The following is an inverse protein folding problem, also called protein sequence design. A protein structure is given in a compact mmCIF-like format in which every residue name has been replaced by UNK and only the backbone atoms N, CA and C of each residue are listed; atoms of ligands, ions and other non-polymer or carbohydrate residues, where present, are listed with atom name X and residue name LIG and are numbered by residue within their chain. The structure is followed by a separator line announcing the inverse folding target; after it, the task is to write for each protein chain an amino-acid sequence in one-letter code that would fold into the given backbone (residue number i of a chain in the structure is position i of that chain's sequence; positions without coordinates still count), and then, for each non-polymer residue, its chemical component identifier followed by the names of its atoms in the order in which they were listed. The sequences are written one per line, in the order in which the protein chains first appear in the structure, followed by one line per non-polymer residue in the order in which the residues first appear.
data_IF_958399010130
#
_entry.id   IF_958399010130
#
_cell.length_a   1.000
_cell.length_b   1.000
_cell.length_c   1.000
_cell.angle_alpha   90.00
_cell.angle_beta   90.00
_cell.angle_gamma   90.00
#
_symmetry.space_group_name_H-M   'P 1'
#
loop_
_entity.id
_entity.type
_entity.pdbx_description
1 polymer ?
#
# COMPACT_ATOMS: atom_id res chain seq x y z
N UNK A 1 35.79 139.07 128.61
CA UNK A 1 35.46 137.71 128.62
C UNK A 1 34.28 137.20 128.46
N UNK A 2 33.50 136.39 127.40
CA UNK A 2 33.88 135.71 126.19
C UNK A 2 33.47 135.75 125.29
N UNK A 3 34.02 136.07 124.02
CA UNK A 3 33.64 135.08 122.94
C UNK A 3 32.71 135.02 122.40
N UNK A 4 32.17 135.21 120.63
CA UNK A 4 30.99 135.07 120.07
C UNK A 4 31.70 133.34 119.44
N UNK A 5 30.66 131.88 119.85
CA UNK A 5 30.58 131.46 118.90
C UNK A 5 29.71 131.49 117.61
N UNK A 6 30.04 131.59 117.18
CA UNK A 6 30.04 131.59 115.53
C UNK A 6 29.75 130.28 115.41
N UNK A 7 28.71 129.36 115.25
CA UNK A 7 28.26 128.01 114.45
C UNK A 7 28.77 127.93 112.84
N UNK A 8 29.00 126.60 112.58
CA UNK A 8 29.63 126.26 111.42
C UNK A 8 28.62 125.64 110.75
N UNK A 9 28.84 125.99 109.18
CA UNK A 9 27.95 125.57 108.54
C UNK A 9 27.75 123.90 108.66
N UNK A 10 28.56 122.95 109.18
CA UNK A 10 28.32 121.73 109.29
C UNK A 10 27.23 121.45 110.37
N UNK A 11 27.48 122.77 111.63
CA UNK A 11 26.75 122.64 112.92
C UNK A 11 25.86 122.91 112.44
N UNK A 12 25.24 123.67 111.54
CA UNK A 12 23.82 124.37 110.73
C UNK A 12 22.84 123.13 110.49
N UNK A 13 23.99 122.46 109.39
CA UNK A 13 23.49 121.23 108.86
C UNK A 13 23.10 120.25 109.59
N UNK A 14 23.92 119.89 110.92
CA UNK A 14 23.46 118.52 112.07
C UNK A 14 22.16 119.21 112.43
N UNK A 15 22.12 120.35 112.69
CA UNK A 15 20.95 120.94 113.83
C UNK A 15 19.86 121.07 112.98
N UNK A 16 19.51 121.16 112.10
CA UNK A 16 18.95 120.93 110.22
C UNK A 16 18.40 119.76 110.67
N UNK A 17 19.52 118.77 110.38
CA UNK A 17 18.94 117.01 110.26
C UNK A 17 18.53 116.51 111.33
N UNK A 18 18.47 117.14 112.48
CA UNK A 18 18.58 116.48 113.76
C UNK A 18 16.94 116.69 114.23
N UNK A 19 16.89 118.29 114.07
CA UNK A 19 15.61 118.89 114.64
C UNK A 19 14.72 119.47 113.56
N UNK A 20 15.12 119.04 111.84
CA UNK A 20 13.83 118.97 111.07
C UNK A 20 12.73 118.15 111.04
N UNK A 21 12.94 116.94 111.59
CA UNK A 21 11.87 115.96 111.74
C UNK A 21 10.69 116.19 112.43
N UNK A 22 11.40 116.98 113.42
CA UNK A 22 10.31 117.00 114.76
C UNK A 22 9.41 118.63 114.23
N UNK A 23 9.97 119.43 113.69
CA UNK A 23 9.75 120.59 113.76
C UNK A 23 9.16 120.24 112.12
N UNK A 24 8.90 119.49 111.33
CA UNK A 24 7.94 118.92 110.56
C UNK A 24 6.67 118.26 111.00
N UNK A 25 6.39 117.73 112.23
CA UNK A 25 5.73 117.47 112.77
C UNK A 25 4.54 118.81 114.12
N UNK A 26 5.50 119.41 114.13
CA UNK A 26 4.64 120.53 115.06
C UNK A 26 5.05 122.03 114.60
N UNK A 27 4.89 121.81 113.17
CA UNK A 27 4.63 123.53 113.01
C UNK A 27 4.90 123.08 111.59
N UNK A 28 3.46 123.34 110.97
CA UNK A 28 2.53 123.14 109.72
C UNK A 28 3.43 123.94 108.38
N UNK A 29 3.88 125.39 109.14
CA UNK A 29 4.64 126.15 107.95
C UNK A 29 5.69 125.62 107.89
N UNK A 30 6.27 124.80 108.13
CA UNK A 30 7.88 124.21 107.72
C UNK A 30 7.69 122.83 107.02
N UNK A 31 6.64 122.04 107.30
CA UNK A 31 6.04 121.25 106.79
C UNK A 31 5.46 121.35 105.00
N UNK A 32 4.92 122.18 105.15
CA UNK A 32 4.61 123.29 103.83
C UNK A 32 5.62 123.39 103.13
N UNK A 33 6.42 124.30 103.86
CA UNK A 33 7.76 124.68 103.18
C UNK A 33 8.60 123.31 102.23
N UNK A 34 8.67 122.15 103.33
CA UNK A 34 9.69 121.06 102.74
C UNK A 34 8.31 120.47 101.37
N UNK A 35 7.41 120.82 101.70
CA UNK A 35 6.53 120.38 100.30
C UNK A 35 6.52 120.88 99.29
N UNK A 36 6.97 122.25 99.24
CA UNK A 36 6.96 123.40 98.44
C UNK A 36 8.15 122.78 97.42
N UNK A 37 9.09 122.98 98.14
CA UNK A 37 10.86 122.37 97.74
C UNK A 37 10.64 121.36 97.08
N UNK A 38 10.11 120.18 97.67
CA UNK A 38 10.54 118.78 97.05
C UNK A 38 9.25 118.64 95.99
N UNK A 39 8.31 119.05 95.26
CA UNK A 39 7.10 118.88 94.56
C UNK A 39 7.55 119.60 93.11
N UNK A 40 8.77 120.22 93.40
CA UNK A 40 9.79 120.80 92.05
C UNK A 40 10.64 119.90 91.20
N UNK A 41 10.16 118.88 91.90
CA UNK A 41 11.36 117.41 91.32
C UNK A 41 11.03 116.10 91.01
N UNK A 42 9.67 115.77 91.83
CA UNK A 42 9.02 114.46 91.69
C UNK A 42 7.27 115.42 91.14
N UNK A 43 7.11 114.43 89.64
CA UNK A 43 5.82 115.02 89.39
C UNK A 43 4.84 114.32 89.87
N UNK A 44 3.62 115.05 90.07
CA UNK A 44 2.08 114.24 90.63
C UNK A 44 1.83 112.93 90.09
N UNK A 45 1.17 112.81 91.32
CA UNK A 45 0.69 111.09 91.40
C UNK A 45 0.06 110.68 90.02
N UNK A 46 -0.82 111.63 89.68
CA UNK A 46 -2.22 111.35 89.16
C UNK A 46 -1.81 111.95 87.64
N UNK A 47 -1.00 112.39 87.23
CA UNK A 47 -0.20 112.50 85.63
C UNK A 47 0.21 111.20 84.90
N UNK A 48 0.98 110.23 86.14
CA UNK A 48 1.86 109.74 85.89
C UNK A 48 0.73 108.38 85.62
N UNK A 49 -0.58 108.08 86.76
CA UNK A 49 -1.74 107.07 86.38
C UNK A 49 -2.19 107.19 85.22
N UNK A 50 -2.38 108.31 84.64
CA UNK A 50 -3.25 108.69 82.62
C UNK A 50 -2.51 107.96 81.99
N UNK A 51 -0.82 108.42 81.75
CA UNK A 51 0.00 107.27 81.31
C UNK A 51 -0.24 105.82 81.10
N UNK A 52 0.40 105.51 82.47
CA UNK A 52 -0.17 104.05 82.70
C UNK A 52 -1.31 103.21 81.87
N UNK A 53 -2.58 104.19 82.39
CA UNK A 53 -3.79 103.62 82.03
C UNK A 53 -3.82 103.81 80.45
N UNK A 54 -3.33 104.42 79.65
CA UNK A 54 -3.00 104.66 78.19
C UNK A 54 -2.60 103.52 77.48
N UNK A 55 -1.34 102.91 78.05
CA UNK A 55 -0.39 101.92 77.73
C UNK A 55 -1.11 100.58 78.19
N UNK A 56 -1.54 100.74 79.11
CA UNK A 56 -2.12 99.73 79.42
C UNK A 56 -3.64 99.24 78.70
N UNK A 57 -4.64 100.46 78.03
CA UNK A 57 -4.99 99.91 77.51
C UNK A 57 -4.70 99.68 75.95
N UNK A 58 -3.70 99.93 75.01
CA UNK A 58 -3.01 100.10 73.97
C UNK A 58 -2.56 98.21 73.99
N UNK A 59 -2.19 97.98 75.50
CA UNK A 59 -1.50 96.71 75.39
C UNK A 59 -3.23 95.56 75.27
N UNK A 60 -3.96 96.29 75.76
CA UNK A 60 -5.31 95.29 75.59
C UNK A 60 -5.81 95.07 74.19
N UNK A 61 -6.04 96.06 73.72
CA UNK A 61 -6.01 95.79 72.13
C UNK A 61 -5.13 95.20 71.04
N UNK A 62 -4.39 95.38 71.39
CA UNK A 62 -3.01 94.66 70.52
C UNK A 62 -2.82 93.18 71.03
N UNK A 63 -3.43 93.29 72.47
CA UNK A 63 -3.44 91.86 72.92
C UNK A 63 -4.91 91.06 72.04
N UNK A 64 -6.00 91.79 72.69
CA UNK A 64 -6.95 91.23 71.89
C UNK A 64 -7.51 91.39 69.61
N UNK A 65 -6.41 92.38 69.77
CA UNK A 65 -6.07 91.91 67.93
C UNK A 65 -5.06 91.11 67.93
N UNK A 66 -4.30 90.35 68.56
CA UNK A 66 -3.03 89.37 68.22
C UNK A 66 -3.88 88.11 68.54
N UNK A 67 -5.02 88.29 69.67
CA UNK A 67 -5.35 86.97 70.00
C UNK A 67 -6.63 86.70 68.91
N UNK A 68 -7.19 87.92 68.14
CA UNK A 68 -8.32 87.33 67.00
C UNK A 68 -7.06 87.17 65.44
N UNK A 69 -6.24 87.58 65.27
CA UNK A 69 -5.09 87.77 64.46
C UNK A 69 -4.93 85.30 64.43
N UNK A 70 -4.45 85.20 65.88
CA UNK A 70 -3.86 83.75 66.62
C UNK A 70 -5.20 82.79 66.29
N UNK A 71 -6.38 83.65 66.38
CA UNK A 71 -7.69 82.45 66.19
C UNK A 71 -7.90 82.21 64.86
N UNK A 72 -8.00 83.57 64.07
CA UNK A 72 -8.22 83.31 62.90
C UNK A 72 -6.99 82.68 61.93
N UNK A 73 -5.95 82.31 62.92
CA UNK A 73 -4.23 81.61 62.00
C UNK A 73 -4.95 79.95 62.35
N UNK A 74 -5.25 80.22 63.64
CA UNK A 74 -5.69 78.41 64.19
C UNK A 74 -6.59 77.87 62.95
N UNK A 75 -7.95 78.71 62.85
CA UNK A 75 -8.81 78.46 61.76
C UNK A 75 -8.67 77.80 60.32
N UNK A 76 -7.36 79.09 59.92
CA UNK A 76 -6.88 78.33 58.69
C UNK A 76 -6.36 77.25 58.43
N UNK A 77 -5.33 77.08 59.85
CA UNK A 77 -4.54 76.12 59.75
C UNK A 77 -5.81 74.96 59.70
N UNK A 78 -6.42 74.67 60.55
CA UNK A 78 -7.63 73.41 60.86
C UNK A 78 -8.56 73.22 59.24
N UNK A 79 -8.39 74.66 58.76
CA UNK A 79 -9.38 74.56 57.22
C UNK A 79 -8.09 73.47 56.45
N UNK A 80 -7.09 73.99 56.53
CA UNK A 80 -6.54 73.76 55.47
C UNK A 80 -5.43 71.82 56.17
N UNK A 81 -5.64 71.61 57.22
CA UNK A 81 -5.52 70.15 58.11
C UNK A 81 -6.72 69.26 57.21
N UNK A 82 -7.91 70.08 57.22
CA UNK A 82 -9.28 69.07 56.60
C UNK A 82 -9.00 68.80 55.37
N UNK A 83 -7.95 70.03 54.43
CA UNK A 83 -8.18 69.96 52.89
C UNK A 83 -7.31 69.13 52.47
N UNK A 84 -6.40 68.69 53.72
CA UNK A 84 -4.97 67.40 53.57
C UNK A 84 -5.49 66.01 53.49
N UNK A 85 -6.57 65.85 54.76
CA UNK A 85 -7.12 64.78 55.02
C UNK A 85 -8.09 64.33 53.93
N UNK A 86 -8.84 65.23 53.28
CA UNK A 86 -9.49 64.91 51.80
C UNK A 86 -8.99 64.59 50.50
N UNK A 87 -7.75 65.37 51.12
CA UNK A 87 -7.03 65.54 49.44
C UNK A 87 -5.86 63.94 49.89
N UNK A 88 -5.79 63.17 51.08
CA UNK A 88 -5.22 61.75 51.74
C UNK A 88 -6.04 60.78 50.90
N UNK A 89 -7.61 61.18 51.77
CA UNK A 89 -8.68 60.44 51.88
C UNK A 89 -8.92 59.62 50.03
N UNK A 90 -8.55 60.55 49.32
CA UNK A 90 -9.26 60.94 47.87
C UNK A 90 -8.00 60.18 46.83
N UNK A 91 -6.36 60.28 47.23
CA UNK A 91 -5.03 59.40 46.90
C UNK A 91 -5.14 57.86 47.37
N UNK A 92 -5.97 57.64 48.56
CA UNK A 92 -6.54 56.28 49.11
C UNK A 92 -7.14 55.45 48.05
N UNK A 93 -8.29 56.05 47.82
CA UNK A 93 -9.56 55.81 47.09
C UNK A 93 -8.65 55.39 45.70
N UNK A 94 -7.96 56.35 44.89
CA UNK A 94 -7.14 56.07 43.73
C UNK A 94 -6.28 55.11 43.90
N UNK A 95 -5.33 54.60 44.69
CA UNK A 95 -4.58 53.87 44.53
C UNK A 95 -5.24 52.45 44.86
N UNK A 96 -6.36 52.28 45.65
CA UNK A 96 -7.19 51.13 45.72
C UNK A 96 -7.34 50.70 44.22
N UNK A 97 -8.39 51.76 43.58
CA UNK A 97 -8.38 51.38 42.00
C UNK A 97 -7.70 51.22 41.15
N UNK A 98 -6.47 51.94 41.35
CA UNK A 98 -5.44 51.15 40.33
C UNK A 98 -4.83 49.54 40.82
N UNK A 99 -4.68 49.40 42.32
CA UNK A 99 -4.49 48.46 42.55
C UNK A 99 -5.70 47.09 42.18
N UNK A 100 -6.99 47.61 42.03
CA UNK A 100 -8.06 46.65 41.27
C UNK A 100 -7.64 46.79 39.37
N UNK A 101 -7.25 47.62 39.08
CA UNK A 101 -7.10 47.49 37.74
C UNK A 101 -6.07 47.21 37.45
N UNK A 102 -4.81 46.88 38.25
CA UNK A 102 -3.77 45.47 38.04
C UNK A 102 -4.09 44.37 38.15
N UNK A 103 -4.92 43.96 39.64
CA UNK A 103 -5.32 43.26 39.57
C UNK A 103 -6.61 42.27 38.22
N UNK A 104 -6.81 43.47 37.30
CA UNK A 104 -8.05 43.17 36.60
C UNK A 104 -7.06 42.72 34.72
N UNK A 105 -5.84 43.40 35.00
CA UNK A 105 -4.74 42.99 34.31
C UNK A 105 -4.16 42.08 34.02
N UNK A 106 -4.14 41.64 35.08
CA UNK A 106 -3.27 40.23 35.58
C UNK A 106 -4.06 39.03 35.03
N UNK A 107 -5.74 39.10 35.88
CA UNK A 107 -6.50 38.10 35.45
C UNK A 107 -6.55 38.27 33.91
N UNK A 108 -6.48 38.96 32.86
CA UNK A 108 -6.67 38.90 31.25
C UNK A 108 -5.61 38.69 30.75
N UNK A 109 -4.34 39.19 31.37
CA UNK A 109 -3.13 38.28 30.93
C UNK A 109 -3.45 36.91 31.25
N UNK A 110 -3.22 36.52 32.63
CA UNK A 110 -3.43 34.94 32.19
C UNK A 110 -4.67 34.05 31.61
N UNK A 111 -5.62 34.81 31.09
CA UNK A 111 -6.54 33.96 30.26
C UNK A 111 -5.65 34.29 28.75
N UNK A 112 -5.23 35.28 28.64
CA UNK A 112 -4.72 35.65 27.26
C UNK A 112 -3.73 34.33 26.97
N UNK A 113 -2.73 34.54 27.69
CA UNK A 113 -1.70 32.92 28.28
C UNK A 113 -2.07 31.68 28.23
N UNK A 114 -3.85 31.42 28.67
CA UNK A 114 -4.11 29.95 28.94
C UNK A 114 -4.65 29.83 27.09
N UNK A 115 -5.32 30.79 26.54
CA UNK A 115 -5.74 31.19 25.25
C UNK A 115 -4.64 30.97 24.28
N UNK A 116 -3.55 31.49 24.14
CA UNK A 116 -2.06 31.21 23.48
C UNK A 116 -1.75 29.37 23.73
N UNK A 117 -1.81 29.20 24.90
CA UNK A 117 -1.75 27.38 24.83
C UNK A 117 -2.81 26.80 24.25
N UNK A 118 -4.12 26.95 24.20
CA UNK A 118 -4.95 26.60 23.63
C UNK A 118 -4.93 26.22 22.15
N UNK A 119 -4.72 27.53 21.70
CA UNK A 119 -4.46 27.36 19.99
C UNK A 119 -3.09 27.12 19.29
N UNK A 120 -1.82 27.31 20.38
CA UNK A 120 -0.66 25.56 20.08
C UNK A 120 -1.14 24.30 19.86
N UNK A 121 -2.18 24.27 20.90
CA UNK A 121 -2.23 22.83 20.78
C UNK A 121 -3.45 22.02 19.86
N UNK A 122 -4.29 23.29 19.44
CA UNK A 122 -5.12 23.18 18.10
C UNK A 122 -4.16 23.14 16.95
N UNK A 123 -3.07 23.99 16.60
CA UNK A 123 -2.18 23.78 15.36
C UNK A 123 -1.23 22.41 15.60
N UNK A 124 -1.19 22.02 16.71
CA UNK A 124 -0.32 20.99 16.73
C UNK A 124 -1.83 20.14 16.08
N UNK A 125 -2.85 19.72 16.60
CA UNK A 125 -3.68 18.64 16.38
C UNK A 125 -4.18 18.69 14.60
N UNK A 126 -4.02 20.30 14.53
CA UNK A 126 -4.34 20.13 12.74
C UNK A 126 -2.83 19.66 11.91
N UNK A 127 -2.04 20.05 12.40
CA UNK A 127 -0.56 19.45 11.84
C UNK A 127 -0.92 17.99 11.68
N UNK A 128 -0.97 17.35 12.95
CA UNK A 128 -1.23 15.75 12.98
C UNK A 128 -2.20 15.21 12.12
N UNK A 129 -3.33 16.13 11.88
CA UNK A 129 -4.10 15.47 10.92
C UNK A 129 -4.01 15.46 9.37
N UNK A 130 -2.94 16.50 9.23
CA UNK A 130 -2.73 16.76 8.08
C UNK A 130 -1.32 15.58 7.65
N UNK A 131 -0.79 15.12 8.41
CA UNK A 131 -0.08 14.25 8.06
C UNK A 131 -0.78 12.92 8.28
N UNK A 132 -1.86 12.82 8.43
CA UNK A 132 -2.61 11.54 8.74
C UNK A 132 -3.54 11.59 7.08
N UNK A 133 -3.93 12.69 7.05
CA UNK A 133 -4.10 12.92 5.31
C UNK A 133 -3.92 12.11 4.55
N UNK A 134 -2.23 12.91 4.50
CA UNK A 134 -1.31 12.55 3.69
C UNK A 134 -1.23 11.70 3.51
N UNK A 135 -0.69 10.54 4.46
CA UNK A 135 -0.50 9.36 4.76
C UNK A 135 -1.96 8.59 3.91
N UNK A 136 -3.11 8.76 4.28
CA UNK A 136 -3.44 8.19 3.28
C UNK A 136 -3.97 8.44 1.86
N UNK A 137 -3.61 9.55 2.00
CA UNK A 137 -3.83 9.97 0.24
C UNK A 137 -2.78 9.10 -0.44
N UNK A 138 -1.46 8.91 0.00
CA UNK A 138 -0.47 7.55 -0.46
C UNK A 138 -1.07 6.62 -0.48
N UNK A 139 -1.69 6.16 0.42
CA UNK A 139 -1.93 4.57 0.10
C UNK A 139 -3.38 4.67 -0.82
N UNK A 140 -4.39 5.05 -1.25
CA UNK A 140 -5.19 5.61 -2.30
C UNK A 140 -4.40 5.67 -3.54
N UNK A 141 -3.14 6.15 -3.46
CA UNK A 141 -2.60 6.27 -4.60
C UNK A 141 -1.94 5.31 -4.78
N UNK A 142 -1.77 4.27 -4.05
CA UNK A 142 -0.71 2.49 -4.00
C UNK A 142 -2.24 2.17 -4.37
N UNK A 143 -3.35 2.14 -4.24
CA UNK A 143 -4.42 1.43 -4.84
C UNK A 143 -4.70 1.46 -5.87
N UNK A 144 -4.94 2.93 -6.54
CA UNK A 144 -4.94 3.47 -7.42
C UNK A 144 -4.27 2.26 -8.69
N UNK A 145 -2.47 2.77 -8.64
CA UNK A 145 -1.73 2.04 -9.00
C UNK A 145 -1.49 -0.09 -9.44
N UNK A 146 -2.27 0.01 -8.18
CA UNK A 146 -2.61 -1.60 -8.15
C UNK A 146 -4.04 -2.06 -9.22
N UNK A 147 -5.06 -1.36 -8.72
CA UNK A 147 -5.85 -1.43 -9.84
C UNK A 147 -5.63 -1.72 -11.32
N UNK A 148 -4.82 -0.33 -11.55
CA UNK A 148 -4.54 -0.47 -12.92
C UNK A 148 -3.37 -1.69 -13.59
N UNK A 149 -2.62 -2.02 -12.62
CA UNK A 149 -2.39 -3.20 -13.03
C UNK A 149 -3.16 -4.40 -13.19
N UNK A 150 -4.07 -4.71 -12.04
CA UNK A 150 -4.72 -5.56 -12.62
C UNK A 150 -5.78 -5.35 -13.52
N UNK A 151 -5.92 -4.35 -14.19
CA UNK A 151 -7.04 -3.92 -15.46
C UNK A 151 -5.86 -4.69 -16.69
N UNK A 152 -4.65 -4.16 -16.57
CA UNK A 152 -3.43 -4.46 -17.93
C UNK A 152 -3.69 -6.01 -17.37
N UNK A 153 -3.80 -6.45 -16.55
CA UNK A 153 -3.89 -8.55 -16.51
C UNK A 153 -4.85 -8.55 -17.15
N UNK A 154 -6.07 -8.09 -16.68
CA UNK A 154 -6.97 -8.35 -17.80
C UNK A 154 -7.56 -8.53 -18.61
N UNK A 155 -6.80 -7.44 -19.28
CA UNK A 155 -6.84 -6.86 -20.62
C UNK A 155 -5.79 -7.68 -20.96
N UNK A 156 -4.93 -8.54 -21.02
CA UNK A 156 -3.62 -9.50 -21.60
C UNK A 156 -4.77 -10.46 -21.66
N UNK A 157 -5.30 -11.34 -20.49
CA UNK A 157 -6.24 -12.25 -20.58
C UNK A 157 -7.39 -12.46 -21.52
N UNK A 158 -7.99 -11.04 -21.63
CA UNK A 158 -9.18 -11.28 -22.72
C UNK A 158 -8.07 -11.56 -23.55
N UNK A 159 -7.05 -11.04 -24.30
CA UNK A 159 -6.15 -11.00 -25.10
C UNK A 159 -6.40 -12.25 -25.89
N UNK A 160 -5.75 -12.84 -24.99
CA UNK A 160 -5.38 -14.54 -24.91
C UNK A 160 -6.37 -15.85 -24.89
N UNK A 161 -7.81 -15.24 -24.70
CA UNK A 161 -9.09 -16.07 -25.08
C UNK A 161 -9.48 -15.50 -26.07
N UNK A 162 -9.51 -14.35 -26.84
CA UNK A 162 -9.80 -14.50 -27.83
C UNK A 162 -8.82 -14.57 -28.64
N UNK A 163 -7.24 -15.26 -28.52
CA UNK A 163 -6.65 -15.88 -29.62
C UNK A 163 -7.13 -17.48 -29.34
N UNK A 164 -7.34 -17.96 -28.16
CA UNK A 164 -7.40 -19.27 -28.22
C UNK A 164 -9.03 -19.89 -28.60
N UNK A 165 -10.18 -18.56 -28.73
CA UNK A 165 -11.41 -18.71 -29.44
C UNK A 165 -11.37 -18.96 -31.02
N UNK A 166 -10.78 -17.84 -31.19
CA UNK A 166 -9.79 -18.24 -32.73
C UNK A 166 -9.01 -19.22 -32.95
N UNK A 167 -8.70 -19.92 -32.45
CA UNK A 167 -7.75 -21.48 -32.24
C UNK A 167 -8.54 -22.24 -32.95
N UNK A 168 -9.63 -22.66 -32.00
CA UNK A 168 -10.47 -22.82 -31.65
C UNK A 168 -11.92 -22.83 -33.17
N UNK A 169 -12.31 -21.95 -33.21
CA UNK A 169 -12.50 -21.58 -34.77
C UNK A 169 -12.02 -22.32 -35.49
N UNK A 170 -10.86 -21.97 -35.91
CA UNK A 170 -9.79 -22.91 -37.05
C UNK A 170 -9.41 -24.19 -36.75
N UNK A 171 -9.60 -24.73 -35.67
CA UNK A 171 -9.46 -26.28 -35.27
C UNK A 171 -11.21 -26.88 -35.75
N UNK A 172 -12.41 -26.42 -35.57
CA UNK A 172 -13.79 -26.87 -36.30
C UNK A 172 -13.98 -27.07 -37.19
N UNK A 173 -12.57 -25.76 -38.41
CA UNK A 173 -13.42 -25.65 -39.70
C UNK A 173 -12.14 -27.00 -40.19
N UNK A 174 -11.18 -27.38 -39.78
CA UNK A 174 -10.36 -28.22 -40.29
C UNK A 174 -11.03 -29.71 -39.80
N UNK A 175 -11.98 -29.72 -38.78
CA UNK A 175 -12.72 -30.86 -38.57
C UNK A 175 -13.82 -30.90 -39.67
N UNK A 176 -14.25 -30.32 -39.69
CA UNK A 176 -15.32 -30.13 -40.81
C UNK A 176 -14.93 -30.61 -42.19
N UNK A 177 -13.00 -30.23 -42.48
CA UNK A 177 -13.26 -30.44 -43.85
C UNK A 177 -12.66 -32.02 -43.66
N UNK A 178 -12.01 -32.60 -42.93
CA UNK A 178 -11.45 -33.53 -42.57
C UNK A 178 -12.91 -34.97 -42.59
N UNK A 179 -14.10 -34.30 -42.02
CA UNK A 179 -15.50 -35.74 -41.79
C UNK A 179 -15.83 -35.31 -43.25
N UNK A 180 -16.02 -34.50 -43.88
CA UNK A 180 -15.69 -34.37 -45.82
C UNK A 180 -14.70 -34.99 -46.30
N UNK A 181 -14.23 -35.49 -46.37
CA UNK A 181 -12.82 -35.53 -46.82
C UNK A 181 -13.30 -37.56 -46.81
N UNK A 182 -13.18 -37.73 -45.21
CA UNK A 182 -13.40 -39.31 -44.95
C UNK A 182 -15.03 -39.51 -45.32
N UNK A 183 -16.12 -38.84 -45.51
CA UNK A 183 -17.19 -39.19 -46.19
C UNK A 183 -17.06 -39.44 -47.99
N UNK A 184 -16.11 -39.02 -48.47
CA UNK A 184 -16.03 -39.26 -50.14
C UNK A 184 -15.07 -40.42 -49.69
N UNK A 185 -14.09 -40.59 -49.09
CA UNK A 185 -13.27 -41.87 -48.82
C UNK A 185 -14.06 -42.79 -48.46
N UNK A 186 -14.91 -42.67 -47.68
CA UNK A 186 -16.14 -43.67 -47.45
C UNK A 186 -16.98 -44.14 -48.61
N UNK A 187 -17.03 -43.51 -49.38
CA UNK A 187 -17.96 -43.34 -50.44
C UNK A 187 -17.07 -43.90 -51.75
N UNK A 188 -16.03 -44.24 -51.66
CA UNK A 188 -15.29 -44.28 -52.85
C UNK A 188 -14.66 -45.87 -52.69
N UNK A 189 -14.73 -46.27 -51.29
CA UNK A 189 -14.41 -47.80 -50.86
C UNK A 189 -15.72 -48.55 -50.70
N UNK A 190 -16.75 -47.90 -50.60
CA UNK A 190 -18.19 -48.39 -51.11
C UNK A 190 -17.94 -48.84 -52.74
N UNK A 191 -17.82 -47.74 -53.15
CA UNK A 191 -17.62 -47.96 -54.53
C UNK A 191 -16.95 -49.38 -55.64
N UNK A 192 -15.95 -49.25 -55.00
CA UNK A 192 -14.41 -50.09 -54.82
C UNK A 192 -14.84 -51.80 -54.36
N UNK A 193 -15.59 -51.60 -53.26
CA UNK A 193 -16.39 -53.01 -53.18
C UNK A 193 -17.24 -53.46 -53.76
N UNK A 194 -18.21 -52.64 -54.28
CA UNK A 194 -18.98 -53.09 -55.60
C UNK A 194 -18.20 -53.56 -57.02
N UNK A 195 -17.09 -53.26 -56.99
CA UNK A 195 -16.80 -53.19 -58.33
C UNK A 195 -15.71 -54.55 -57.94
N UNK A 196 -14.92 -54.50 -56.55
CA UNK A 196 -14.53 -55.62 -56.47
C UNK A 196 -15.54 -57.32 -56.30
N UNK A 197 -16.76 -56.88 -55.56
CA UNK A 197 -17.78 -57.75 -55.86
C UNK A 197 -18.02 -58.38 -57.63
N UNK A 198 -18.55 -56.91 -58.08
CA UNK A 198 -18.56 -57.71 -59.49
C UNK A 198 -17.22 -58.38 -60.37
N UNK A 199 -16.13 -58.15 -60.01
CA UNK A 199 -15.18 -58.71 -60.21
C UNK A 199 -15.31 -60.43 -60.12
N UNK A 200 -15.31 -60.58 -58.58
CA UNK A 200 -15.29 -61.87 -58.40
C UNK A 200 -16.51 -62.50 -58.61
N UNK A 201 -17.97 -61.96 -59.00
CA UNK A 201 -18.86 -62.85 -59.47
C UNK A 201 -18.37 -62.88 -61.06
N UNK A 202 -17.84 -62.06 -61.74
CA UNK A 202 -17.38 -62.78 -63.09
C UNK A 202 -16.19 -64.30 -62.99
N UNK A 203 -15.19 -64.03 -62.19
CA UNK A 203 -14.19 -64.89 -61.71
C UNK A 203 -15.42 -66.09 -61.60
N UNK A 204 -16.14 -65.96 -60.41
CA UNK A 204 -16.74 -67.06 -59.77
C UNK A 204 -18.20 -67.95 -61.51
N UNK A 205 -18.51 -67.07 -61.97
CA UNK A 205 -19.32 -67.40 -63.45
C UNK A 205 -18.00 -68.18 -64.09
N UNK A 206 -17.00 -67.77 -63.80
CA UNK A 206 -16.07 -68.48 -65.10
C UNK A 206 -15.84 -69.91 -63.96
N UNK A 207 -15.35 -70.00 -62.90
CA UNK A 207 -15.18 -70.97 -61.85
C UNK A 207 -16.05 -72.21 -61.70
N UNK A 208 -17.21 -71.84 -61.89
CA UNK A 208 -18.66 -72.41 -61.38
C UNK A 208 -18.64 -73.78 -62.32
N UNK A 209 -17.59 -73.74 -63.29
CA UNK A 209 -17.84 -74.70 -64.74
C UNK A 209 -16.37 -75.48 -64.31
N UNK A 210 -15.48 -75.13 -63.60
CA UNK A 210 -14.14 -76.34 -63.33
C UNK A 210 -13.84 -76.48 -61.64
N UNK A 211 -15.03 -76.73 -61.04
CA UNK A 211 -15.22 -76.97 -59.37
C UNK A 211 -14.18 -78.50 -59.12
N UNK A 212 -13.70 -79.60 -60.21
CA UNK A 212 -13.66 -80.49 -59.80
C UNK A 212 -12.30 -81.00 -60.25
N UNK A 213 -11.60 -80.26 -60.83
CA UNK A 213 -10.63 -80.67 -61.79
C UNK A 213 -9.24 -79.14 -61.29
N UNK A 214 -8.72 -78.68 -60.23
CA UNK A 214 -7.49 -77.96 -59.84
C UNK A 214 -5.88 -79.41 -60.17
N UNK A 215 -5.28 -79.13 -61.19
CA UNK A 215 -4.40 -79.48 -61.58
C UNK A 215 -3.23 -78.55 -61.83
N UNK A 216 -1.60 -78.72 -62.61
CA UNK A 216 -0.78 -77.95 -61.90
C UNK A 216 -1.12 -77.11 -63.72
N UNK A 217 -2.00 -76.76 -64.01
CA UNK A 217 -2.46 -75.96 -65.69
C UNK A 217 -3.78 -74.55 -64.71
N UNK A 218 -4.13 -75.19 -63.46
CA UNK A 218 -5.17 -74.00 -62.86
C UNK A 218 -4.71 -73.21 -62.12
N UNK A 219 -3.21 -73.27 -61.49
CA UNK A 219 -2.36 -72.71 -60.75
C UNK A 219 -1.16 -71.88 -61.57
N UNK A 220 -1.04 -72.58 -62.60
CA UNK A 220 -0.41 -71.14 -63.48
C UNK A 220 -0.88 -70.26 -64.19
N UNK A 221 -2.03 -70.73 -64.49
CA UNK A 221 -3.13 -69.75 -64.94
C UNK A 221 -4.20 -68.80 -63.88
N UNK A 222 -4.06 -69.21 -62.41
CA UNK A 222 -4.31 -68.33 -61.39
C UNK A 222 -3.24 -67.29 -60.90
N UNK A 223 -1.89 -68.19 -61.16
CA UNK A 223 -0.66 -67.19 -61.01
C UNK A 223 -0.49 -65.78 -61.82
N UNK A 224 -0.71 -66.36 -62.92
CA UNK A 224 -0.70 -64.96 -63.88
C UNK A 224 -2.21 -64.50 -64.21
N UNK A 225 -3.17 -64.33 -63.62
CA UNK A 225 -3.58 -63.43 -63.58
C UNK A 225 -3.93 -62.50 -62.11
N UNK A 226 -3.29 -63.17 -61.15
CA UNK A 226 -2.96 -62.78 -59.73
C UNK A 226 -1.82 -61.41 -59.90
N UNK A 227 -1.03 -61.86 -60.95
CA UNK A 227 0.42 -61.37 -61.43
C UNK A 227 -0.26 -59.79 -62.10
N UNK A 228 -1.10 -60.22 -63.31
CA UNK A 228 -1.45 -59.29 -63.82
C UNK A 228 -2.39 -58.08 -63.16
N UNK A 229 -2.98 -58.66 -61.92
CA UNK A 229 -4.18 -57.77 -61.34
C UNK A 229 -2.75 -56.97 -60.65
N UNK A 230 -1.92 -57.60 -59.72
CA UNK A 230 -1.32 -57.06 -58.76
C UNK A 230 0.20 -56.13 -59.37
N UNK A 231 0.42 -56.37 -60.71
CA UNK A 231 1.22 -55.36 -61.16
C UNK A 231 0.26 -53.96 -61.93
N UNK A 232 -0.85 -54.51 -62.54
CA UNK A 232 -2.00 -53.13 -63.44
C UNK A 232 -2.28 -52.59 -61.99
N UNK A 233 -3.13 -53.23 -60.93
CA UNK A 233 -3.89 -52.01 -60.05
C UNK A 233 -2.82 -52.07 -59.09
N UNK A 234 -2.17 -52.38 -58.24
CA UNK A 234 -1.27 -52.04 -57.09
C UNK A 234 0.25 -51.75 -57.38
N UNK A 235 0.93 -51.62 -58.56
CA UNK A 235 2.18 -51.75 -58.33
C UNK A 235 3.28 -52.30 -57.92
N UNK A 236 2.69 -53.45 -57.68
CA UNK A 236 3.30 -54.98 -56.88
C UNK A 236 4.05 -55.51 -58.35
N UNK A 237 5.59 -55.32 -58.35
CA UNK A 237 6.45 -56.08 -58.91
C UNK A 237 6.27 -57.94 -58.54
N UNK A 238 5.78 -59.05 -59.73
CA UNK A 238 5.78 -60.38 -59.36
C UNK A 238 6.58 -60.92 -60.05
N UNK A 239 7.58 -61.65 -59.49
CA UNK A 239 8.78 -62.42 -60.53
C UNK A 239 8.72 -63.70 -60.13
N UNK A 240 9.09 -64.71 -60.92
CA UNK A 240 9.59 -66.11 -60.71
C UNK A 240 10.55 -66.45 -60.34
N UNK A 241 11.17 -66.97 -59.67
CA UNK A 241 12.12 -67.51 -59.20
C UNK A 241 12.79 -68.75 -59.39
N UNK A 242 13.34 -69.13 -60.24
CA UNK A 242 14.01 -70.62 -60.57
C UNK A 242 15.23 -70.88 -60.54
N UNK A 243 15.84 -71.64 -59.49
CA UNK A 243 17.44 -72.04 -59.33
C UNK A 243 17.75 -73.50 -58.99
N UNK A 244 18.54 -74.24 -59.10
CA UNK A 244 18.82 -75.45 -59.44
C UNK A 244 19.49 -75.56 -57.98
N UNK A 245 18.77 -76.26 -56.93
CA UNK A 245 19.27 -76.76 -55.73
C UNK A 245 20.90 -78.54 -56.04
N UNK A 246 22.07 -77.97 -56.58
CA UNK A 246 22.93 -79.00 -57.46
C UNK A 246 23.04 -80.23 -56.10
N UNK A 247 22.95 -79.64 -54.21
CA UNK A 247 23.48 -80.43 -53.36
C UNK A 247 21.94 -80.98 -52.47
N UNK A 248 20.67 -80.68 -52.99
CA UNK A 248 19.31 -80.95 -52.06
C UNK A 248 19.00 -80.72 -51.27
N UNK A 249 19.67 -79.55 -50.60
CA UNK A 249 19.09 -79.06 -49.58
C UNK A 249 17.73 -78.52 -49.18
N UNK A 250 17.11 -78.97 -50.33
CA UNK A 250 15.16 -78.61 -50.09
C UNK A 250 14.70 -79.63 -50.05
N UNK A 251 15.23 -80.36 -51.23
CA UNK A 251 14.39 -82.04 -51.23
C UNK A 251 14.89 -83.15 -50.91
N UNK A 252 15.95 -82.91 -50.40
CA UNK A 252 17.20 -84.22 -49.96
C UNK A 252 17.81 -84.82 -51.53
N UNK A 253 17.91 -84.20 -52.40
CA UNK A 253 18.48 -84.90 -53.43
C UNK A 253 18.70 -83.74 -54.79
N UNK A 254 19.18 -83.63 -55.29
CA UNK A 254 19.51 -82.44 -56.78
C UNK A 254 17.98 -82.08 -57.44
N UNK A 255 17.44 -80.86 -57.42
CA UNK A 255 16.29 -80.96 -57.72
C UNK A 255 16.03 -79.19 -58.00
N UNK A 256 15.04 -79.29 -59.06
CA UNK A 256 14.79 -77.19 -59.26
C UNK A 256 13.78 -76.75 -57.65
N UNK A 257 14.29 -75.75 -57.79
CA UNK A 257 13.75 -75.13 -56.76
C UNK A 257 12.99 -73.56 -57.55
N UNK A 258 11.33 -73.86 -57.18
CA UNK A 258 11.04 -72.70 -57.31
C UNK A 258 9.79 -71.83 -56.21
N UNK A 259 9.89 -70.58 -56.39
CA UNK A 259 8.97 -69.49 -55.41
C UNK A 259 8.72 -68.49 -56.04
N UNK A 260 7.31 -67.92 -55.92
CA UNK A 260 7.11 -66.84 -56.42
C UNK A 260 7.39 -65.49 -55.77
N UNK A 261 8.09 -64.36 -56.42
CA UNK A 261 8.66 -63.32 -55.28
C UNK A 261 7.89 -62.24 -55.82
N UNK A 262 7.15 -61.34 -54.92
CA UNK A 262 6.73 -60.36 -54.71
C UNK A 262 7.32 -59.01 -54.32
N UNK A 263 7.83 -58.17 -54.83
CA UNK A 263 8.10 -56.67 -54.48
C UNK A 263 7.32 -55.44 -54.63
N UNK A 264 7.51 -54.49 -53.17
CA UNK A 264 6.53 -53.37 -53.35
C UNK A 264 7.68 -52.42 -52.33
N UNK A 265 7.63 -51.56 -52.76
CA UNK A 265 8.21 -50.01 -52.01
C UNK A 265 9.16 -50.88 -51.11
N UNK A 266 9.92 -51.76 -51.78
CA UNK A 266 11.72 -52.17 -51.02
C UNK A 266 10.94 -53.53 -49.71
N UNK A 267 9.47 -53.95 -49.34
CA UNK A 267 9.00 -55.15 -48.97
C UNK A 267 9.22 -55.75 -49.83
N UNK A 268 10.11 -57.58 -49.59
CA UNK A 268 10.03 -58.72 -50.31
C UNK A 268 9.60 -59.78 -49.63
N UNK A 269 8.82 -60.13 -50.15
CA UNK A 269 7.68 -61.02 -49.59
C UNK A 269 7.53 -62.29 -50.75
N UNK A 270 7.41 -63.70 -50.22
CA UNK A 270 8.19 -64.76 -50.86
C UNK A 270 6.48 -65.53 -50.86
N UNK A 271 5.74 -65.99 -51.56
CA UNK A 271 4.80 -66.73 -51.87
C UNK A 271 4.88 -68.31 -52.43
N UNK A 272 3.93 -69.16 -51.95
CA UNK A 272 3.75 -70.34 -52.25
C UNK A 272 2.02 -70.40 -52.65
N UNK A 273 1.43 -70.61 -53.87
CA UNK A 273 0.12 -70.49 -54.25
C UNK A 273 0.04 -72.22 -54.70
N UNK A 274 -1.08 -73.17 -54.00
CA UNK A 274 -1.31 -74.44 -54.59
C UNK A 274 -2.53 -74.96 -54.09
N UNK A 275 -2.78 -75.65 -54.77
CA UNK A 275 -4.02 -76.23 -54.39
C UNK A 275 -4.65 -76.76 -53.09
N UNK A 276 -3.10 -77.44 -52.45
CA UNK A 276 -3.36 -78.09 -51.21
C UNK A 276 -2.10 -77.82 -50.35
N UNK A 277 -2.28 -77.88 -49.08
CA UNK A 277 -0.93 -77.74 -48.48
C UNK A 277 -0.93 -78.30 -47.41
N UNK A 278 0.11 -80.19 -47.46
CA UNK A 278 -0.06 -80.88 -46.35
C UNK A 278 1.26 -80.36 -45.75
N UNK A 279 1.46 -80.70 -44.45
CA UNK A 279 2.59 -80.71 -43.52
C UNK A 279 3.87 -80.76 -44.18
N UNK A 280 4.07 -81.57 -45.14
CA UNK A 280 5.30 -81.35 -45.59
C UNK A 280 5.21 -80.75 -46.88
N UNK A 281 4.26 -80.36 -47.30
CA UNK A 281 4.12 -79.10 -48.58
C UNK A 281 4.91 -77.80 -47.59
N UNK A 282 4.45 -77.65 -46.58
CA UNK A 282 4.75 -76.22 -45.81
C UNK A 282 5.94 -76.03 -45.36
N UNK A 283 6.88 -77.44 -44.85
CA UNK A 283 7.87 -77.27 -44.43
C UNK A 283 9.35 -77.27 -45.74
N UNK A 284 8.40 -77.90 -47.14
CA UNK A 284 9.22 -77.57 -48.35
C UNK A 284 9.03 -76.31 -49.01
N UNK A 285 7.90 -75.59 -48.84
CA UNK A 285 8.32 -73.99 -49.06
C UNK A 285 9.15 -73.45 -48.02
N UNK A 286 9.36 -73.69 -47.15
CA UNK A 286 9.80 -72.82 -45.79
C UNK A 286 11.50 -73.01 -46.24
N UNK A 287 11.82 -74.71 -46.51
CA UNK A 287 13.14 -74.81 -46.91
C UNK A 287 13.33 -73.91 -48.57
N UNK A 288 12.80 -73.79 -49.46
CA UNK A 288 12.43 -73.07 -50.60
C UNK A 288 12.78 -71.55 -50.34
N UNK A 289 12.51 -71.34 -49.10
CA UNK A 289 12.25 -69.78 -48.68
C UNK A 289 13.94 -69.29 -48.25
N UNK A 290 13.80 -70.54 -46.66
CA UNK A 290 15.85 -70.37 -46.93
C UNK A 290 16.91 -70.39 -47.45
N UNK A 291 16.61 -71.24 -48.95
CA UNK A 291 17.15 -71.41 -50.11
C UNK A 291 17.35 -70.26 -51.05
N UNK A 292 16.43 -69.90 -50.95
CA UNK A 292 16.13 -68.24 -51.71
C UNK A 292 17.02 -67.15 -51.03
N UNK A 293 16.74 -67.10 -49.31
CA UNK A 293 17.53 -66.06 -48.83
C UNK A 293 19.22 -66.19 -48.76
N UNK A 294 19.41 -67.57 -48.72
CA UNK A 294 21.14 -67.82 -48.91
C UNK A 294 21.37 -67.64 -50.05
N UNK A 295 20.79 -68.28 -51.12
CA UNK A 295 21.16 -67.53 -52.49
C UNK A 295 21.14 -66.08 -52.98
N UNK A 296 20.24 -65.29 -52.47
CA UNK A 296 20.21 -63.74 -52.90
C UNK A 296 20.70 -62.43 -51.58
N UNK A 297 21.23 -63.43 -50.58
CA UNK A 297 21.83 -62.61 -49.58
C UNK A 297 20.86 -61.66 -49.16
N UNK A 298 19.39 -61.91 -49.36
CA UNK A 298 18.03 -61.24 -48.71
C UNK A 298 17.07 -61.90 -47.70
N UNK A 299 16.86 -61.53 -47.06
CA UNK A 299 15.74 -61.87 -46.08
C UNK A 299 14.15 -61.64 -46.57
N UNK A 300 13.71 -62.29 -47.10
CA UNK A 300 11.83 -61.91 -47.15
C UNK A 300 11.77 -61.36 -46.08
N UNK A 301 10.81 -60.42 -45.29
CA UNK A 301 10.31 -59.55 -44.77
C UNK A 301 8.67 -60.40 -44.32
N UNK A 302 8.09 -60.82 -45.40
CA UNK A 302 6.99 -62.21 -45.08
C UNK A 302 6.89 -63.11 -46.13
N UNK A 303 6.38 -63.93 -45.72
CA UNK A 303 6.50 -65.12 -46.41
C UNK A 303 4.74 -65.84 -46.51
N UNK A 304 4.12 -65.90 -47.57
CA UNK A 304 3.03 -66.23 -47.75
C UNK A 304 2.80 -67.42 -48.73
N UNK A 305 1.79 -68.22 -48.15
CA UNK A 305 0.83 -69.48 -48.76
C UNK A 305 -0.76 -69.35 -49.15
N UNK A 306 -0.95 -68.87 -50.48
CA UNK A 306 -2.32 -69.12 -50.62
C UNK A 306 -2.47 -70.46 -51.03
N UNK A 307 -3.52 -71.03 -50.41
CA UNK A 307 -4.34 -72.05 -50.97
C UNK A 307 -5.49 -72.55 -50.53
N UNK A 308 -6.77 -72.99 -51.02
CA UNK A 308 -7.82 -72.76 -50.52
C UNK A 308 -7.77 -74.17 -49.88
N UNK A 309 -6.88 -75.17 -49.53
CA UNK A 309 -6.97 -76.18 -48.38
C UNK A 309 -5.73 -76.39 -48.02
N UNK A 310 -5.55 -76.41 -46.87
CA UNK A 310 -4.51 -75.97 -46.01
C UNK A 310 -5.10 -77.00 -44.68
N UNK A 311 -3.73 -78.17 -44.64
CA UNK A 311 -4.41 -79.17 -43.51
C UNK A 311 -4.19 -78.68 -42.14
N UNK A 312 -4.60 -78.72 -40.92
CA UNK A 312 -4.16 -78.41 -39.63
C UNK A 312 -3.19 -78.61 -38.93
N UNK A 313 -2.05 -79.70 -39.85
CA UNK A 313 -0.84 -79.68 -39.34
C UNK A 313 0.21 -78.73 -40.23
N UNK A 314 -0.09 -78.35 -41.31
CA UNK A 314 0.39 -77.40 -42.49
C UNK A 314 0.14 -76.17 -41.76
N UNK A 315 -1.16 -75.76 -40.98
CA UNK A 315 -1.36 -74.31 -40.10
C UNK A 315 -0.58 -74.22 -38.95
N UNK A 316 -0.29 -74.95 -38.01
CA UNK A 316 0.53 -75.28 -37.09
C UNK A 316 1.91 -75.36 -37.83
N UNK A 317 2.39 -75.74 -38.41
CA UNK A 317 3.47 -75.33 -38.63
C UNK A 317 3.96 -73.86 -39.32
N UNK A 318 3.22 -73.30 -40.01
CA UNK A 318 2.90 -72.20 -40.87
C UNK A 318 3.07 -71.41 -39.67
N UNK A 319 2.64 -71.27 -38.30
CA UNK A 319 1.92 -70.42 -37.33
C UNK A 319 4.00 -70.60 -36.47
N UNK A 320 4.47 -71.76 -36.38
CA UNK A 320 5.80 -71.82 -35.48
C UNK A 320 6.65 -70.92 -36.72
N UNK A 321 6.50 -70.80 -38.02
CA UNK A 321 7.94 -70.53 -39.11
C UNK A 321 7.41 -69.33 -39.47
N UNK A 322 6.49 -68.66 -38.99
CA UNK A 322 6.13 -66.90 -39.33
C UNK A 322 5.34 -67.54 -40.34
N UNK A 323 4.56 -68.02 -41.33
CA UNK A 323 4.32 -67.83 -42.77
C UNK A 323 2.61 -67.73 -42.16
N UNK A 324 2.14 -66.85 -43.31
CA UNK A 324 1.02 -66.08 -43.09
C UNK A 324 0.19 -66.98 -44.54
N UNK A 325 -0.74 -67.70 -43.98
CA UNK A 325 -1.96 -68.55 -44.72
C UNK A 325 -3.21 -67.94 -45.07
N UNK A 326 -3.59 -67.76 -46.47
CA UNK A 326 -4.36 -67.38 -46.74
C UNK A 326 -5.21 -68.22 -47.92
N UNK A 327 -6.58 -68.73 -47.49
CA UNK A 327 -7.44 -69.81 -47.86
C UNK A 327 -8.83 -69.11 -47.88
N UNK A 328 -9.73 -71.02 -48.27
CA UNK A 328 -11.38 -70.44 -48.29
C UNK A 328 -11.86 -69.47 -47.49
N UNK A 329 -12.46 -68.30 -47.19
CA UNK A 329 -13.33 -67.74 -46.43
C UNK A 329 -14.01 -68.42 -45.14
N UNK A 330 -14.43 -69.70 -44.96
CA UNK A 330 -14.69 -70.36 -44.45
C UNK A 330 -13.91 -70.82 -43.08
N UNK A 331 -12.75 -70.46 -42.69
CA UNK A 331 -11.48 -70.66 -41.79
C UNK A 331 -11.42 -69.20 -41.34
N UNK A 332 -12.00 -68.44 -41.25
CA UNK A 332 -12.72 -67.03 -40.68
C UNK A 332 -13.39 -67.21 -39.76
N UNK A 333 -13.30 -67.86 -39.31
CA UNK A 333 -14.67 -67.90 -37.64
C UNK A 333 -14.12 -68.43 -36.63
N UNK A 334 -13.81 -67.36 -35.67
CA UNK A 334 -12.80 -67.71 -34.66
C UNK A 334 -11.89 -66.45 -34.39
N UNK A 335 -12.27 -65.19 -33.94
CA UNK A 335 -11.25 -64.08 -33.54
C UNK A 335 -12.82 -63.15 -33.16
#
# INVERSE_FOLDING_TARGET
MNIHTELTQEQIKEIICSQLPGLMEQDPRIKEFVLRVTRTRYADRDETSDRFDRILQQLREDREKQTREWDAAIKRWEENDRKWDEAVKRWEENDRKWDEAVKRWEENDKKWADNVKRWEENDKNWADNVKRWEENDRKWDQAVKRWEENDKKWAENVKRWEENDRKWDQAVKRWEENDKKWAENNRRWHENQEDIRRLWSRVDVGLGAIGARWGMRAEGSFREALKGILEKSFGVRVERYLEKDAEGKVFGRPDQVEIDVLIRDGVLILCEIKSSMSKSDMYAFVRKVRFYQEKKGKKAQRMLVISPMVDDKAKAVADLEGVEVYGYPEDVQGL
#
